data_IF_553250378756
#
_entry.id   IF_553250378756
#
_cell.length_a   1.000
_cell.length_b   1.000
_cell.length_c   1.000
_cell.angle_alpha   90.00
_cell.angle_beta   90.00
_cell.angle_gamma   90.00
#
_symmetry.space_group_name_H-M   'P 1'
#
loop_
_entity.id
_entity.type
_entity.pdbx_description
1 polymer ?
#
# COMPACT_ATOMS: atom_id res chain seq x y z
N UNK A 1 -1.97 27.45 -8.67
CA UNK A 1 -3.04 25.37 -8.43
C UNK A 1 -2.21 24.85 -9.81
N UNK A 2 -2.81 26.20 -11.09
CA UNK A 2 -2.03 25.30 -12.74
C UNK A 2 -0.50 25.34 -12.77
N UNK A 3 0.17 26.48 -12.34
CA UNK A 3 1.28 25.31 -11.85
C UNK A 3 2.00 24.61 -11.22
N UNK A 4 1.22 24.16 -9.82
CA UNK A 4 1.82 22.77 -9.52
C UNK A 4 0.95 21.87 -9.93
N UNK A 5 0.08 21.69 -11.14
CA UNK A 5 -0.48 20.28 -12.13
C UNK A 5 1.04 19.82 -12.90
N UNK A 6 1.73 20.81 -13.61
CA UNK A 6 2.60 20.66 -14.17
C UNK A 6 3.64 19.70 -13.46
N UNK A 7 4.12 20.31 -12.41
CA UNK A 7 5.24 19.25 -11.70
C UNK A 7 4.74 17.89 -10.78
N UNK A 8 3.17 17.47 -11.18
CA UNK A 8 2.64 16.22 -10.88
C UNK A 8 2.40 15.27 -12.04
N UNK A 9 2.87 16.11 -13.11
CA UNK A 9 2.91 15.17 -14.67
C UNK A 9 4.18 14.72 -14.81
N UNK A 10 5.18 15.82 -14.74
CA UNK A 10 6.67 15.91 -15.09
C UNK A 10 7.16 15.59 -13.91
N UNK A 11 8.82 15.49 -14.52
CA UNK A 11 9.94 14.96 -13.28
C UNK A 11 10.54 16.79 -13.08
N UNK A 12 11.06 17.34 -12.23
CA UNK A 12 11.84 18.12 -12.64
C UNK A 12 12.44 18.57 -11.18
N UNK A 13 13.97 17.80 -10.89
CA UNK A 13 13.97 18.11 -9.63
C UNK A 13 14.42 19.15 -8.89
N UNK A 14 14.56 20.29 -9.87
CA UNK A 14 14.66 22.04 -9.36
C UNK A 14 13.41 22.37 -8.96
N UNK A 15 12.07 22.04 -9.26
CA UNK A 15 10.92 22.16 -8.23
C UNK A 15 10.37 21.93 -6.69
N UNK A 16 12.04 21.09 -6.43
CA UNK A 16 11.66 21.08 -4.86
C UNK A 16 12.09 21.52 -4.23
N UNK A 17 12.35 22.71 -4.36
CA UNK A 17 12.85 23.93 -3.34
C UNK A 17 11.45 24.47 -3.19
N UNK A 18 10.88 24.79 -4.38
CA UNK A 18 9.41 25.20 -4.40
C UNK A 18 8.15 24.68 -3.94
N UNK A 19 8.55 23.41 -4.27
CA UNK A 19 7.37 22.72 -3.81
C UNK A 19 7.17 22.59 -1.73
N UNK A 20 8.79 22.65 -1.21
CA UNK A 20 8.69 22.47 -0.15
C UNK A 20 7.99 23.48 0.95
N UNK A 21 8.14 24.56 0.56
CA UNK A 21 7.14 25.23 1.44
C UNK A 21 5.78 25.67 1.37
N UNK A 22 5.04 25.02 0.48
CA UNK A 22 3.95 24.89 0.19
C UNK A 22 3.08 23.50 0.69
N UNK A 23 3.95 22.92 1.52
CA UNK A 23 3.47 21.89 2.03
C UNK A 23 2.98 22.25 3.50
N UNK A 24 3.41 23.61 4.17
CA UNK A 24 2.86 24.43 5.03
C UNK A 24 1.91 24.96 4.88
N UNK A 25 1.32 25.01 3.85
CA UNK A 25 -0.26 26.12 3.29
C UNK A 25 -1.29 25.91 4.06
N UNK A 26 -2.08 27.20 4.34
CA UNK A 26 -3.18 26.80 4.97
C UNK A 26 -4.37 25.96 4.23
N UNK A 27 -4.30 26.32 3.04
CA UNK A 27 -5.28 25.25 2.06
C UNK A 27 -5.04 24.15 1.96
N UNK A 28 -5.69 23.40 2.15
CA UNK A 28 -5.54 21.80 1.89
C UNK A 28 -5.62 21.44 0.37
N UNK A 29 -5.38 21.90 -0.52
CA UNK A 29 -5.52 21.71 -1.96
C UNK A 29 -4.11 21.91 -2.31
N UNK A 30 -3.98 23.13 -1.65
CA UNK A 30 -2.26 23.37 -1.89
C UNK A 30 -1.26 22.48 -1.39
N UNK A 31 -1.50 22.05 -0.14
CA UNK A 31 -0.91 20.91 0.46
C UNK A 31 -0.61 19.61 -0.33
N UNK A 32 -2.26 19.34 -0.59
CA UNK A 32 -1.77 17.87 -1.43
C UNK A 32 -1.63 17.81 -2.70
N UNK A 33 -1.78 19.26 -3.21
CA UNK A 33 -0.69 18.99 -4.89
C UNK A 33 0.31 19.17 -4.56
N UNK A 34 1.63 19.73 -3.73
CA UNK A 34 2.48 20.05 -3.41
C UNK A 34 2.69 18.19 -3.04
N UNK A 35 2.36 17.75 -2.49
CA UNK A 35 2.42 16.25 -1.87
C UNK A 35 2.66 15.55 -2.94
N UNK A 36 1.63 15.77 -4.06
CA UNK A 36 1.87 15.38 -5.21
C UNK A 36 2.71 14.97 -6.17
N UNK A 37 3.36 16.06 -6.11
CA UNK A 37 4.49 16.81 -6.77
C UNK A 37 5.52 16.39 -6.69
N UNK A 38 5.81 16.24 -5.23
CA UNK A 38 6.69 15.50 -4.05
C UNK A 38 7.00 13.92 -4.36
N UNK A 39 5.70 13.07 -4.70
CA UNK A 39 5.55 12.22 -5.33
C UNK A 39 5.99 11.77 -6.52
N UNK A 40 5.97 12.86 -7.51
CA UNK A 40 6.71 12.73 -8.43
C UNK A 40 7.70 13.03 -8.94
N UNK A 41 8.41 13.90 -7.77
CA UNK A 41 9.95 14.55 -7.68
C UNK A 41 10.55 13.65 -6.53
N UNK A 42 10.84 12.76 -6.16
CA UNK A 42 11.48 12.39 -4.84
C UNK A 42 12.65 12.75 -4.38
N UNK A 43 12.34 13.42 -3.43
CA UNK A 43 14.20 13.81 -2.49
C UNK A 43 13.86 13.91 -1.27
N UNK A 44 14.96 13.63 -0.56
CA UNK A 44 15.50 12.98 0.67
C UNK A 44 15.10 14.28 2.00
N UNK A 45 14.93 15.87 0.73
CA UNK A 45 15.00 17.20 1.41
C UNK A 45 12.99 16.79 2.06
N UNK A 46 12.23 16.17 1.22
CA UNK A 46 11.04 16.09 1.38
C UNK A 46 10.38 15.46 2.31
N UNK A 47 11.20 14.28 3.22
CA UNK A 47 10.79 13.57 3.88
C UNK A 47 10.51 13.76 5.21
N UNK A 48 11.22 14.67 5.87
CA UNK A 48 10.62 14.89 7.25
C UNK A 48 8.97 15.54 7.54
N UNK A 49 9.04 16.38 6.56
CA UNK A 49 7.48 17.36 6.37
C UNK A 49 6.87 16.69 5.69
N UNK A 50 6.43 15.32 4.95
CA UNK A 50 5.89 14.05 4.33
C UNK A 50 5.46 13.54 5.53
N UNK A 51 6.38 12.73 6.39
CA UNK A 51 6.14 11.71 7.30
C UNK A 51 5.25 12.85 8.64
N UNK A 52 5.52 14.20 8.39
CA UNK A 52 4.34 14.75 9.44
C UNK A 52 3.35 15.54 9.12
N UNK A 53 2.99 15.25 7.62
CA UNK A 53 1.86 15.59 7.22
C UNK A 53 1.49 14.16 7.27
N UNK A 54 1.79 12.78 6.63
CA UNK A 54 0.84 11.70 7.00
C UNK A 54 -0.06 11.48 8.49
N UNK A 55 1.32 12.03 9.39
CA UNK A 55 0.50 12.09 10.89
C UNK A 55 -0.40 12.50 11.40
N UNK A 56 -0.05 13.78 11.26
CA UNK A 56 -0.73 15.40 11.75
C UNK A 56 -1.65 15.97 10.80
N UNK A 57 -1.79 15.93 9.62
CA UNK A 57 -2.42 16.75 8.81
C UNK A 57 -3.74 16.60 9.17
N UNK A 58 -4.87 17.41 9.52
CA UNK A 58 -5.86 17.75 9.72
C UNK A 58 -6.76 16.96 8.58
N UNK A 59 -6.54 17.22 7.38
CA UNK A 59 -7.29 16.90 6.71
C UNK A 59 -6.82 15.33 5.64
N UNK A 60 -7.45 14.48 5.63
CA UNK A 60 -7.84 13.28 5.33
C UNK A 60 -7.00 12.81 3.81
N UNK A 61 -7.65 13.84 2.76
CA UNK A 61 -7.07 13.97 1.82
C UNK A 61 -5.55 14.23 1.34
N UNK A 62 -4.95 15.44 1.99
CA UNK A 62 -3.80 15.44 2.40
C UNK A 62 -3.05 14.23 2.82
N UNK A 63 -3.55 13.56 4.13
CA UNK A 63 -2.45 12.41 4.52
C UNK A 63 -2.76 11.48 3.40
N UNK A 64 -4.16 11.11 2.81
CA UNK A 64 -4.20 10.43 1.40
C UNK A 64 -2.92 10.42 0.35
N UNK A 65 -3.14 11.52 -0.02
CA UNK A 65 -1.81 11.70 -0.97
C UNK A 65 -0.42 11.76 -0.53
N UNK A 66 -0.45 12.12 0.87
CA UNK A 66 1.01 11.95 1.67
C UNK A 66 1.16 10.48 1.91
N UNK A 67 0.17 9.23 2.06
CA UNK A 67 0.32 8.16 2.15
C UNK A 67 0.79 7.42 0.55
N UNK A 68 0.54 7.92 -0.65
CA UNK A 68 0.57 7.23 -1.57
C UNK A 68 2.45 7.85 -1.92
N UNK A 69 2.56 9.48 -1.89
CA UNK A 69 3.80 10.11 -2.04
C UNK A 69 5.18 9.29 -1.73
N UNK A 70 4.98 8.66 -0.14
CA UNK A 70 5.14 7.93 0.57
C UNK A 70 6.02 6.42 0.08
N UNK A 71 5.33 6.10 -1.20
CA UNK A 71 5.58 4.89 -1.97
C UNK A 71 6.46 5.02 -2.09
N UNK A 72 7.31 6.47 -3.24
CA UNK A 72 8.45 6.24 -4.06
C UNK A 72 9.69 7.02 -2.92
N UNK A 73 9.64 6.74 -1.75
CA UNK A 73 10.66 7.13 -1.14
C UNK A 73 11.51 5.52 -0.08
N UNK A 74 11.24 4.67 -0.62
CA UNK A 74 11.53 3.47 -0.11
C UNK A 74 12.48 3.19 0.21
N UNK A 75 14.01 4.07 0.69
CA UNK A 75 15.13 3.95 1.27
C UNK A 75 14.86 4.83 2.39
N UNK A 76 13.84 5.80 2.49
CA UNK A 76 13.35 6.76 3.48
C UNK A 76 12.97 5.75 4.96
N UNK A 77 12.67 6.33 6.06
CA UNK A 77 12.35 5.47 7.21
C UNK A 77 10.59 5.85 7.29
N UNK A 78 10.29 5.11 6.10
CA UNK A 78 8.44 5.40 5.81
C UNK A 78 7.34 4.08 6.26
N UNK A 79 8.56 3.03 6.48
CA UNK A 79 8.04 1.49 7.00
C UNK A 79 6.85 2.02 8.21
N UNK A 80 7.17 2.10 9.12
CA UNK A 80 6.57 2.23 10.42
C UNK A 80 5.19 2.98 10.72
N UNK A 81 5.68 4.56 9.50
CA UNK A 81 4.31 5.26 9.67
C UNK A 81 3.37 4.91 8.79
N UNK A 82 3.72 4.19 7.60
CA UNK A 82 2.50 3.54 6.99
C UNK A 82 2.19 2.52 7.28
N UNK A 83 2.85 1.81 8.35
CA UNK A 83 2.21 0.67 9.29
C UNK A 83 1.05 1.30 10.25
N UNK A 84 1.58 2.00 10.59
CA UNK A 84 0.67 2.66 11.56
C UNK A 84 -0.68 3.16 10.88
N UNK A 85 -0.70 4.77 9.89
CA UNK A 85 -1.57 4.86 9.00
C UNK A 85 -2.59 3.58 8.46
N UNK A 86 -1.81 2.61 8.04
CA UNK A 86 -3.02 1.44 8.02
C UNK A 86 -3.69 0.94 8.99
N UNK A 87 -3.06 0.79 10.06
CA UNK A 87 -3.92 0.34 11.58
C UNK A 87 -4.98 1.41 11.82
N UNK A 88 -4.80 2.64 11.45
CA UNK A 88 -6.17 4.11 12.45
C UNK A 88 -6.19 4.92 11.34
N UNK A 89 -5.94 5.11 10.44
CA UNK A 89 -6.78 6.19 10.01
C UNK A 89 -7.80 6.05 9.00
N UNK A 90 -8.46 6.57 8.51
CA UNK A 90 -9.33 6.81 7.32
C UNK A 90 -9.44 6.04 6.18
N UNK A 91 -10.17 4.91 5.75
CA UNK A 91 -10.28 4.17 4.60
C UNK A 91 -9.33 4.04 3.44
N UNK A 92 -9.68 5.28 3.05
CA UNK A 92 -8.83 6.07 1.83
C UNK A 92 -6.75 6.32 1.82
N UNK A 93 -7.19 6.59 3.35
CA UNK A 93 -5.63 6.77 3.56
C UNK A 93 -5.06 5.18 3.75
N UNK A 94 -5.81 4.14 4.47
CA UNK A 94 -5.46 3.26 4.76
C UNK A 94 -5.00 1.93 3.23
N UNK A 95 -5.83 1.99 2.55
CA UNK A 95 -5.62 1.81 0.95
C UNK A 95 -4.73 2.47 0.35
N UNK A 96 -4.11 3.29 0.68
CA UNK A 96 -2.74 4.03 -0.42
C UNK A 96 -1.80 3.53 0.84
N UNK A 97 -1.82 3.27 2.33
CA UNK A 97 -0.69 2.94 3.26
C UNK A 97 -0.52 1.52 2.87
N UNK A 98 -1.59 0.46 2.31
CA UNK A 98 -1.18 -0.48 2.15
C UNK A 98 -0.34 -1.17 0.84
N UNK A 99 -0.98 0.02 -0.29
CA UNK A 99 -0.01 -0.01 -1.39
C UNK A 99 1.16 0.22 -1.35
N UNK A 100 1.51 1.56 -0.51
CA UNK A 100 2.71 1.97 -0.34
C UNK A 100 3.87 0.81 0.25
N UNK A 101 3.32 0.36 1.15
CA UNK A 101 3.78 -0.73 2.04
C UNK A 101 4.30 -1.86 1.12
N UNK A 102 4.00 -2.28 0.15
CA UNK A 102 4.70 -3.04 -0.74
C UNK A 102 6.26 -2.73 -1.30
N UNK A 103 6.21 -1.45 -1.53
CA UNK A 103 7.10 -0.90 -1.98
C UNK A 103 8.43 -0.55 -0.99
N UNK A 104 8.36 0.15 -0.15
CA UNK A 104 8.93 0.10 1.52
C UNK A 104 9.21 -1.10 1.81
N UNK A 105 8.34 -2.02 1.96
CA UNK A 105 9.05 -3.58 2.15
C UNK A 105 9.57 -4.09 1.41
N UNK A 106 9.68 -3.76 -0.12
CA UNK A 106 10.62 -4.62 -1.29
C UNK A 106 11.51 -4.42 -0.89
N UNK A 107 12.54 -3.30 -0.01
CA UNK A 107 14.18 -3.39 -0.22
C UNK A 107 14.72 -3.97 1.01
N UNK A 108 14.29 -4.76 2.05
CA UNK A 108 14.74 -6.21 2.22
C UNK A 108 13.81 -7.21 3.10
N UNK A 109 14.20 -8.33 3.42
CA UNK A 109 13.19 -9.66 3.67
C UNK A 109 12.90 -8.66 4.83
N UNK A 110 14.22 -8.26 6.08
CA UNK A 110 13.49 -7.64 7.68
C UNK A 110 12.27 -6.69 7.11
N UNK A 111 11.77 -6.00 6.13
CA UNK A 111 10.97 -5.06 5.90
C UNK A 111 10.26 -5.59 5.55
N UNK A 112 10.16 -6.65 4.15
CA UNK A 112 8.92 -7.08 3.57
C UNK A 112 8.24 -7.94 4.71
N UNK A 113 9.02 -8.97 5.79
CA UNK A 113 8.28 -9.42 6.79
C UNK A 113 7.41 -8.12 8.18
N UNK A 114 7.56 -7.13 8.29
CA UNK A 114 7.45 -6.59 8.96
C UNK A 114 6.31 -5.62 8.48
N UNK A 115 6.43 -5.33 7.17
CA UNK A 115 5.05 -5.33 5.92
C UNK A 115 4.54 -6.18 6.19
N UNK A 116 4.16 -7.27 5.69
CA UNK A 116 3.63 -8.55 5.34
C UNK A 116 2.43 -8.62 6.92
N UNK A 117 3.62 -8.86 7.75
CA UNK A 117 2.65 -9.15 8.94
C UNK A 117 1.28 -8.29 9.57
N UNK A 118 1.85 -6.93 8.67
CA UNK A 118 0.54 -5.61 9.24
C UNK A 118 -0.38 -5.93 7.97
N UNK A 119 -0.16 -6.11 6.89
CA UNK A 119 -0.89 -6.56 5.66
C UNK A 119 -1.73 -7.70 6.13
N UNK A 120 -1.31 -8.75 6.55
CA UNK A 120 -1.93 -10.07 7.10
C UNK A 120 -3.06 -9.93 7.91
N UNK A 121 -2.78 -8.75 8.77
CA UNK A 121 -3.72 -8.55 9.63
C UNK A 121 -4.97 -7.45 9.20
N UNK A 122 -4.64 -6.80 8.48
CA UNK A 122 -5.93 -5.65 7.82
C UNK A 122 -6.62 -6.41 6.96
N UNK A 123 -5.82 -7.60 6.11
CA UNK A 123 -6.80 -8.65 5.41
C UNK A 123 -7.76 -9.18 6.53
N UNK A 124 -7.19 -9.64 7.51
CA UNK A 124 -8.45 -10.62 8.18
C UNK A 124 -9.45 -9.75 8.95
N UNK A 125 -8.96 -8.00 8.98
CA UNK A 125 -10.26 -7.50 10.33
C UNK A 125 -10.64 -6.33 9.31
N UNK A 126 -9.87 -5.52 8.39
CA UNK A 126 -10.25 -4.44 7.81
C UNK A 126 -11.80 -4.28 7.59
N UNK A 127 -12.64 -3.56 7.69
CA UNK A 127 -13.90 -3.40 7.44
C UNK A 127 -14.34 -3.13 5.93
N UNK A 128 -13.29 -2.45 5.46
CA UNK A 128 -13.39 -1.92 3.86
C UNK A 128 -12.68 -3.04 3.07
N UNK A 129 -13.84 -3.50 2.33
CA UNK A 129 -13.33 -4.48 1.30
C UNK A 129 -12.14 -4.22 0.24
N UNK A 130 -12.51 -2.50 0.09
CA UNK A 130 -10.81 -2.11 -0.94
C UNK A 130 -9.69 -2.42 -0.17
N UNK A 131 -9.62 -1.75 1.02
CA UNK A 131 -8.08 -2.13 1.52
C UNK A 131 -7.72 -3.73 2.22
N UNK A 132 -9.05 -4.67 2.06
CA UNK A 132 -8.57 -6.07 2.04
C UNK A 132 -8.06 -6.12 0.91
N UNK A 133 -8.52 -6.10 -0.55
CA UNK A 133 -8.01 -6.47 -1.59
C UNK A 133 -6.55 -5.98 -1.90
N UNK A 134 -6.59 -4.57 -1.26
CA UNK A 134 -4.87 -3.97 -1.95
C UNK A 134 -3.93 -4.50 -0.72
N UNK A 135 -4.66 -4.95 0.00
CA UNK A 135 -3.47 -5.79 1.27
C UNK A 135 -3.12 -7.18 0.37
N UNK A 136 -4.07 -8.23 -0.07
CA UNK A 136 -3.73 -8.91 -1.13
C UNK A 136 -2.44 -8.82 -2.39
N UNK A 137 -2.84 -7.70 -2.60
CA UNK A 137 -2.04 -7.35 -3.90
C UNK A 137 -0.69 -6.98 -3.42
N UNK A 138 -0.93 -6.50 -2.57
CA UNK A 138 0.65 -5.65 -1.44
C UNK A 138 1.30 -7.10 -0.99
N UNK A 139 0.92 -7.85 -0.49
CA UNK A 139 1.43 -9.20 -0.02
C UNK A 139 1.90 -10.07 -1.45
N UNK A 140 1.21 -10.01 -2.58
CA UNK A 140 1.71 -10.94 -3.54
C UNK A 140 3.29 -9.88 -4.31
N UNK A 141 3.15 -8.73 -4.23
CA UNK A 141 4.40 -7.93 -4.48
C UNK A 141 5.69 -8.27 -3.90
N UNK A 142 5.43 -8.62 -2.46
CA UNK A 142 6.27 -8.96 -1.00
C UNK A 142 6.78 -10.31 -1.08
N UNK A 143 5.77 -11.29 -1.93
CA UNK A 143 5.94 -12.85 -2.40
C UNK A 143 7.53 -13.37 -2.46
N UNK A 144 8.20 -12.62 -2.87
CA UNK A 144 9.69 -13.72 -3.50
C UNK A 144 10.65 -12.49 -2.35
N UNK A 145 10.31 -11.74 -1.64
CA UNK A 145 11.24 -11.43 -0.23
C UNK A 145 10.81 -11.92 0.88
N UNK A 146 9.75 -12.63 0.88
CA UNK A 146 9.12 -12.84 2.02
C UNK A 146 9.95 -14.50 2.61
N UNK A 147 10.16 -15.09 3.68
CA UNK A 147 10.66 -16.32 4.11
C UNK A 147 9.87 -17.16 3.64
N UNK A 148 9.93 -18.92 3.44
CA UNK A 148 8.98 -19.41 3.21
C UNK A 148 7.60 -19.61 4.39
N UNK A 149 7.91 -19.35 5.59
CA UNK A 149 6.90 -19.89 6.65
C UNK A 149 6.08 -18.31 6.46
N UNK A 150 6.59 -17.24 6.41
CA UNK A 150 5.63 -16.29 5.32
C UNK A 150 4.61 -15.99 4.86
N UNK A 151 5.57 -16.82 3.53
CA UNK A 151 4.62 -17.56 2.20
C UNK A 151 3.57 -18.29 2.49
N UNK A 152 3.60 -19.39 3.14
CA UNK A 152 3.00 -20.09 3.61
C UNK A 152 2.00 -19.79 4.52
N UNK A 153 1.66 -18.80 5.45
CA UNK A 153 0.58 -17.80 6.18
C UNK A 153 -0.24 -17.12 4.82
N UNK A 154 0.53 -16.29 3.80
CA UNK A 154 0.11 -15.77 3.16
C UNK A 154 -0.60 -16.29 2.03
N UNK A 155 -0.36 -17.52 1.88
CA UNK A 155 -1.09 -18.54 1.20
C UNK A 155 -2.50 -18.95 1.82
N UNK A 156 -2.29 -19.13 2.83
CA UNK A 156 -3.62 -19.26 3.50
C UNK A 156 -4.17 -18.61 4.24
N UNK A 157 -4.04 -17.16 4.32
CA UNK A 157 -5.04 -16.14 3.99
C UNK A 157 -5.61 -16.34 2.95
N UNK A 158 -4.90 -16.16 1.71
CA UNK A 158 -5.48 -15.97 0.13
C UNK A 158 -6.59 -16.69 -0.16
N UNK A 159 -6.39 -17.96 0.29
CA UNK A 159 -7.37 -19.46 0.39
C UNK A 159 -8.51 -19.29 1.07
N UNK A 160 -8.27 -18.33 2.58
CA UNK A 160 -9.35 -17.98 3.33
C UNK A 160 -10.21 -17.09 3.10
N UNK A 161 -9.25 -15.87 2.06
CA UNK A 161 -9.76 -14.65 1.67
C UNK A 161 -10.84 -15.25 0.91
N UNK A 162 -10.45 -15.86 -0.77
CA UNK A 162 -11.26 -16.62 -1.64
C UNK A 162 -12.55 -17.42 -0.82
N UNK A 163 -12.14 -18.47 -0.18
CA UNK A 163 -13.54 -18.97 0.10
C UNK A 163 -14.13 -18.28 0.68
N UNK A 164 -14.12 -17.35 2.10
CA UNK A 164 -14.95 -16.52 3.41
C UNK A 164 -14.96 -15.38 2.94
N UNK A 165 -14.53 -14.45 2.46
CA UNK A 165 -14.60 -12.68 2.16
C UNK A 165 -15.80 -12.48 1.86
N UNK A 166 -17.08 -11.91 2.14
CA UNK A 166 -18.27 -11.48 1.47
C UNK A 166 -18.10 -11.18 0.44
N UNK A 167 -16.95 -10.12 0.32
CA UNK A 167 -16.88 -9.51 -0.87
C UNK A 167 -16.47 -10.09 -1.76
N UNK A 168 -17.19 -9.92 -3.40
CA UNK A 168 -16.47 -10.93 -4.91
C UNK A 168 -15.13 -9.98 -5.17
N UNK A 169 -15.05 -8.76 -5.15
CA UNK A 169 -13.84 -7.97 -5.16
C UNK A 169 -12.81 -8.87 -4.67
N UNK A 170 -12.67 -9.17 -3.28
CA UNK A 170 -11.38 -9.34 -2.68
C UNK A 170 -11.48 -11.04 -3.00
N UNK A 171 -12.89 -12.14 -2.89
CA UNK A 171 -12.53 -13.16 -3.56
C UNK A 171 -11.94 -13.62 -4.78
N UNK A 172 -12.19 -12.55 -5.67
CA UNK A 172 -10.98 -12.11 -7.00
C UNK A 172 -10.16 -11.56 -6.95
N UNK A 173 -9.88 -10.74 -6.07
CA UNK A 173 -8.69 -10.72 -5.98
C UNK A 173 -7.44 -12.08 -5.49
N UNK A 174 -8.03 -12.44 -4.38
CA UNK A 174 -7.55 -13.35 -3.82
C UNK A 174 -6.58 -14.56 -4.64
N UNK A 175 -8.12 -14.86 -6.10
CA UNK A 175 -8.16 -15.93 -6.72
C UNK A 175 -6.94 -15.64 -7.75
N UNK A 176 -7.19 -14.54 -8.23
CA UNK A 176 -5.91 -13.38 -8.83
C UNK A 176 -4.77 -13.77 -8.72
N UNK A 177 -4.70 -13.20 -7.11
CA UNK A 177 -3.16 -13.73 -6.53
C UNK A 177 -2.55 -15.31 -6.53
N UNK A 178 -3.32 -16.05 -6.01
CA UNK A 178 -2.96 -17.12 -6.07
C UNK A 178 -2.94 -17.89 -7.41
N UNK A 179 -2.95 -17.71 -8.08
CA UNK A 179 -3.03 -18.06 -9.86
C UNK A 179 -1.30 -17.80 -10.12
N UNK A 180 -1.20 -16.28 -9.79
CA UNK A 180 0.17 -15.51 -10.18
C UNK A 180 1.53 -16.48 -9.35
N UNK A 181 1.24 -16.80 -8.24
CA UNK A 181 2.48 -17.52 -7.67
C UNK A 181 2.72 -19.14 -8.19
N UNK A 182 2.41 -19.48 -9.31
CA UNK A 182 3.04 -20.34 -10.29
C UNK A 182 3.68 -21.41 -9.25
N UNK A 183 2.80 -21.91 -8.14
CA UNK A 183 2.90 -23.48 -7.38
C UNK A 183 1.85 -24.49 -8.31
N UNK A 184 2.73 -25.43 -8.85
CA UNK A 184 1.88 -26.77 -9.03
C UNK A 184 0.87 -27.36 -7.61
N UNK A 185 1.56 -27.30 -6.41
CA UNK A 185 0.72 -28.19 -5.41
C UNK A 185 -0.58 -27.34 -5.08
N UNK A 186 -0.69 -25.48 -5.39
CA UNK A 186 -1.69 -24.51 -4.80
C UNK A 186 -2.52 -24.51 -6.01
N UNK A 187 -2.42 -24.85 -7.49
CA UNK A 187 -3.12 -25.14 -8.77
C UNK A 187 -4.31 -26.49 -8.53
N UNK A 188 -3.14 -27.42 -7.89
CA UNK A 188 -3.93 -29.18 -7.45
C UNK A 188 -5.06 -28.58 -6.69
N UNK A 189 -4.61 -27.88 -5.24
CA UNK A 189 -5.15 -27.63 -4.61
C UNK A 189 -6.41 -26.83 -4.60
N UNK A 190 -6.29 -25.75 -5.72
CA UNK A 190 -7.24 -25.10 -5.98
C UNK A 190 -8.66 -25.91 -7.25
N UNK A 191 -7.91 -26.74 -7.63
CA UNK A 191 -8.47 -27.67 -8.55
C UNK A 191 -9.17 -28.29 -7.65
N UNK A 192 -9.17 -28.88 -6.73
CA UNK A 192 -9.67 -29.82 -5.89
C UNK A 192 -10.80 -29.10 -5.03
N UNK A 193 -10.58 -28.09 -4.74
CA UNK A 193 -11.76 -27.00 -4.14
C UNK A 193 -12.62 -26.59 -5.30
N UNK A 194 -12.40 -26.58 -6.53
CA UNK A 194 -13.32 -26.29 -7.85
C UNK A 194 -14.38 -27.36 -7.79
N UNK A 195 -13.75 -28.74 -8.09
CA UNK A 195 -14.41 -30.59 -8.06
C UNK A 195 -15.40 -30.46 -6.52
N UNK A 196 -14.59 -30.01 -5.57
CA UNK A 196 -15.79 -29.72 -4.65
C UNK A 196 -17.15 -28.99 -4.34
N UNK A 197 -17.26 -27.75 -5.58
CA UNK A 197 -17.98 -26.74 -5.45
C UNK A 197 -17.76 -26.20 -4.03
N UNK A 198 -17.12 -25.74 -3.54
CA UNK A 198 -16.31 -24.89 -2.82
C UNK A 198 -15.90 -24.00 -3.04
N UNK A 199 -15.75 -23.13 -4.57
CA UNK A 199 -15.35 -22.13 -5.64
C UNK A 199 -16.38 -22.28 -6.55
N UNK A 200 -17.42 -20.95 -6.89
CA UNK A 200 -17.95 -20.81 -8.11
C UNK A 200 -17.32 -19.60 -8.90
#
# INVERSE_FOLDING_TARGET
>A
LQGLRVFCEHRDPRAVPLLLPLLDETCPVVRMSAVYALGRNPSLQAVEALLRLLQLDSNAYVRKATAWSLGNYPDAPVLNPLIRALQVDVASVRLWASVSLAEAGSTSAVKADLAAGQLLLSLRIDSEPVVRSNCIWALGRLHEQLVKPRQDEMVEAFVAALLQDRETTVRDEARTALEQLDNPELVDRLQTLLDEGLLI
#
